data_IF_631964301061
#
_entry.id   IF_631964301061
#
_cell.length_a   1.000
_cell.length_b   1.000
_cell.length_c   1.000
_cell.angle_alpha   90.00
_cell.angle_beta   90.00
_cell.angle_gamma   90.00
#
_symmetry.space_group_name_H-M   'P 1'
#
loop_
_entity.id
_entity.type
_entity.pdbx_description
1 polymer ?
#
# COMPACT_ATOMS: atom_id res chain seq x y z
N UNK A 1 24.59 5.73 -1.13
CA UNK A 1 23.53 6.31 -0.10
C UNK A 1 22.52 6.43 -0.71
N UNK A 2 21.21 5.82 -1.21
CA UNK A 2 20.48 5.76 -2.36
C UNK A 2 19.06 7.02 -1.73
N UNK A 3 18.99 7.76 -2.95
CA UNK A 3 17.98 9.49 -2.79
C UNK A 3 16.74 8.54 -2.41
N UNK A 4 16.05 9.52 -1.02
CA UNK A 4 15.07 9.96 -0.47
C UNK A 4 13.98 9.80 -1.69
N UNK A 5 14.22 10.39 -2.76
CA UNK A 5 13.12 10.87 -3.78
C UNK A 5 12.48 9.20 -4.52
N UNK A 6 13.71 8.26 -4.65
CA UNK A 6 13.56 7.15 -5.48
C UNK A 6 12.07 6.53 -4.28
N UNK A 7 11.94 6.78 -3.48
CA UNK A 7 10.96 5.86 -2.22
C UNK A 7 9.54 6.78 -2.65
N UNK A 8 9.51 8.35 -2.98
CA UNK A 8 8.60 9.26 -3.08
C UNK A 8 7.68 8.39 -4.51
N UNK A 9 9.04 8.48 -5.39
CA UNK A 9 9.25 8.09 -6.60
C UNK A 9 8.38 6.58 -7.09
N UNK A 10 8.76 5.48 -6.24
CA UNK A 10 8.02 3.79 -6.67
C UNK A 10 6.83 4.23 -6.30
N UNK A 11 6.47 4.91 -5.04
CA UNK A 11 5.37 4.99 -4.51
C UNK A 11 4.17 5.65 -5.22
N UNK A 12 4.75 6.78 -5.68
CA UNK A 12 3.79 7.70 -6.33
C UNK A 12 3.52 7.05 -7.83
N UNK A 13 4.56 6.10 -7.91
CA UNK A 13 4.50 5.34 -9.50
C UNK A 13 3.52 4.16 -9.37
N UNK A 14 3.39 3.45 -8.03
CA UNK A 14 2.73 2.56 -7.66
C UNK A 14 0.66 3.01 -7.72
N UNK A 15 0.76 3.82 -7.29
CA UNK A 15 -0.53 4.41 -7.21
C UNK A 15 -1.02 5.14 -7.92
N UNK A 16 -0.53 5.52 -9.22
CA UNK A 16 -0.85 5.65 -10.53
C UNK A 16 -0.97 4.67 -11.12
N UNK A 17 -0.27 3.85 -11.53
CA UNK A 17 -0.15 2.17 -12.18
C UNK A 17 -1.83 1.74 -11.62
N UNK A 18 -2.06 1.56 -9.89
CA UNK A 18 -3.13 1.25 -9.67
C UNK A 18 -4.64 2.13 -10.06
N UNK A 19 -4.18 3.11 -10.03
CA UNK A 19 -5.70 4.35 -9.98
C UNK A 19 -5.69 3.35 -11.91
N UNK A 20 -4.73 3.71 -12.51
CA UNK A 20 -4.94 3.75 -14.15
C UNK A 20 -5.83 2.40 -13.98
N UNK A 21 -4.91 1.21 -13.38
CA UNK A 21 -6.05 -0.03 -12.87
C UNK A 21 -7.51 0.07 -12.78
N UNK A 22 -7.97 1.17 -11.83
CA UNK A 22 -9.29 1.49 -11.10
C UNK A 22 -10.00 1.89 -12.22
N UNK A 23 -9.35 2.82 -12.99
CA UNK A 23 -10.24 3.20 -13.68
C UNK A 23 -10.16 2.75 -15.20
N UNK A 24 -9.60 1.78 -15.22
CA UNK A 24 -10.09 0.45 -16.17
C UNK A 24 -11.39 -0.57 -15.87
N UNK A 25 -10.94 -0.71 -14.65
CA UNK A 25 -12.30 -1.39 -14.17
C UNK A 25 -13.05 -0.61 -14.24
N UNK A 26 -13.68 0.36 -13.68
CA UNK A 26 -14.54 1.26 -13.91
C UNK A 26 -15.41 1.35 -15.38
N UNK A 27 -14.37 1.32 -16.17
CA UNK A 27 -15.03 1.95 -17.66
C UNK A 27 -15.27 0.38 -17.97
N UNK A 28 -15.21 -0.53 -17.48
CA UNK A 28 -14.95 -2.13 -17.94
C UNK A 28 -16.07 -2.76 -17.73
N UNK A 29 -16.91 -2.08 -16.04
CA UNK A 29 -17.93 -2.60 -15.73
C UNK A 29 -18.91 -1.74 -16.39
N UNK A 30 -19.04 -0.48 -16.88
CA UNK A 30 -19.68 0.56 -17.75
C UNK A 30 -20.39 -0.46 -19.06
N UNK A 31 -18.98 -0.85 -19.75
CA UNK A 31 -19.56 -1.35 -20.89
C UNK A 31 -20.11 -2.76 -20.72
N UNK A 32 -19.66 -3.29 -19.56
CA UNK A 32 -20.43 -4.54 -19.39
C UNK A 32 -21.73 -4.82 -19.35
N UNK A 33 -22.57 -3.33 -18.60
CA UNK A 33 -23.82 -3.09 -18.46
C UNK A 33 -24.41 -3.20 -20.10
N UNK A 34 -23.83 -2.32 -21.03
CA UNK A 34 -24.04 -2.14 -22.44
C UNK A 34 -24.26 -3.47 -23.18
N UNK A 35 -23.09 -4.27 -23.29
CA UNK A 35 -22.45 -4.79 -24.14
C UNK A 35 -21.73 -6.49 -23.25
N UNK A 36 -22.54 -7.33 -22.38
CA UNK A 36 -21.56 -8.43 -22.43
C UNK A 36 -21.01 -9.12 -22.73
N UNK A 37 -20.90 -9.19 -24.14
CA UNK A 37 -19.76 -10.29 -24.71
C UNK A 37 -18.59 -9.63 -25.05
N UNK A 38 -18.45 -8.50 -24.93
CA UNK A 38 -17.04 -7.25 -24.96
C UNK A 38 -15.80 -7.72 -25.09
N UNK A 39 -15.08 -7.73 -25.94
CA UNK A 39 -13.65 -8.18 -25.63
C UNK A 39 -13.17 -7.21 -23.96
N UNK A 40 -13.41 -6.24 -23.51
CA UNK A 40 -12.77 -5.67 -22.10
C UNK A 40 -13.09 -6.70 -21.12
N UNK A 41 -13.84 -7.72 -21.43
CA UNK A 41 -13.41 -8.68 -20.38
C UNK A 41 -12.50 -9.62 -20.16
N UNK A 42 -11.22 -8.96 -21.30
CA UNK A 42 -10.13 -9.53 -21.01
C UNK A 42 -9.03 -8.79 -20.99
N UNK A 43 -9.28 -7.82 -21.26
CA UNK A 43 -8.04 -6.41 -21.37
C UNK A 43 -8.42 -5.73 -19.95
N UNK A 44 -9.45 -5.51 -19.02
CA UNK A 44 -9.13 -4.79 -17.91
C UNK A 44 -8.08 -5.74 -17.13
N UNK A 45 -8.68 -7.40 -16.99
CA UNK A 45 -8.05 -8.21 -16.61
C UNK A 45 -6.25 -8.32 -16.93
N UNK A 46 -5.88 -7.93 -18.29
CA UNK A 46 -4.60 -7.92 -18.43
C UNK A 46 -4.00 -6.53 -18.41
N UNK A 47 -4.84 -5.48 -18.03
CA UNK A 47 -4.37 -3.98 -17.45
C UNK A 47 -4.08 -4.41 -16.19
N UNK A 48 -4.76 -5.22 -15.50
CA UNK A 48 -4.45 -5.20 -13.68
C UNK A 48 -2.83 -6.33 -13.15
N UNK A 49 -2.72 -7.60 -14.62
CA UNK A 49 -1.64 -7.69 -14.68
C UNK A 49 -0.01 -7.45 -14.85
N UNK A 50 -0.42 -6.05 -16.18
CA UNK A 50 0.69 -5.59 -16.62
C UNK A 50 0.75 -4.22 -15.31
N UNK A 51 -0.39 -3.56 -14.96
CA UNK A 51 0.01 -2.19 -13.26
C UNK A 51 1.01 -3.25 -12.27
N UNK A 52 0.52 -3.94 -11.85
CA UNK A 52 1.19 -5.40 -11.02
C UNK A 52 2.72 -5.27 -11.48
N UNK A 53 2.76 -5.91 -12.47
CA UNK A 53 4.26 -6.06 -12.88
C UNK A 53 4.98 -4.98 -13.36
N UNK A 54 4.45 -3.54 -13.51
CA UNK A 54 5.23 -2.62 -14.00
C UNK A 54 5.69 -2.01 -12.53
N UNK A 55 4.59 -2.04 -11.35
CA UNK A 55 4.59 -1.93 -10.35
C UNK A 55 6.05 -2.45 -9.98
N UNK A 56 6.05 -3.89 -9.87
CA UNK A 56 6.95 -4.30 -9.01
C UNK A 56 8.63 -4.01 -9.90
N UNK A 57 8.86 -3.64 -11.14
CA UNK A 57 9.63 -3.42 -12.06
C UNK A 57 9.79 -1.96 -11.38
N UNK A 58 9.13 -0.80 -11.13
CA UNK A 58 9.39 0.34 -10.75
C UNK A 58 10.12 0.35 -9.01
N UNK A 59 9.74 -0.74 -8.33
CA UNK A 59 10.45 -1.53 -6.94
C UNK A 59 11.77 -1.44 -7.37
N UNK A 60 12.07 -2.39 -8.60
CA UNK A 60 13.11 -2.72 -8.56
C UNK A 60 14.61 -1.31 -9.26
N UNK A 61 13.53 -0.78 -9.99
CA UNK A 61 14.50 0.77 -10.49
C UNK A 61 14.47 1.57 -9.37
N UNK A 62 13.97 1.74 -8.99
CA UNK A 62 13.84 3.04 -8.17
C UNK A 62 14.57 2.20 -7.17
N UNK A 63 14.53 1.57 -6.28
CA UNK A 63 15.17 1.34 -5.33
C UNK A 63 16.59 0.12 -4.88
N UNK A 64 16.49 -0.34 -6.67
CA UNK A 64 17.74 -0.79 -6.22
C UNK A 64 18.61 -1.04 -8.03
N UNK A 65 17.86 -0.02 -8.49
CA UNK A 65 18.06 0.27 -9.97
C UNK A 65 18.66 -1.56 -10.84
N UNK A 66 17.47 -1.86 -10.81
CA UNK A 66 17.55 -3.16 -11.42
C UNK A 66 18.75 -4.31 -10.44
N UNK A 67 19.43 -4.06 -9.40
CA UNK A 67 20.13 -4.83 -8.85
C UNK A 67 19.19 -5.34 -7.37
N UNK A 68 19.15 -6.70 -7.06
CA UNK A 68 17.74 -7.53 -6.32
C UNK A 68 18.83 -6.99 -4.74
N UNK A 69 20.24 -7.19 -4.75
CA UNK A 69 21.05 -6.91 -3.49
C UNK A 69 20.77 -5.46 -3.17
N UNK A 70 20.68 -4.43 -3.92
CA UNK A 70 20.18 -3.23 -3.51
C UNK A 70 18.89 -3.21 -3.45
N UNK A 71 18.26 -3.43 -3.90
CA UNK A 71 16.39 -3.56 -3.64
C UNK A 71 16.35 -4.19 -2.15
N UNK A 72 16.86 -5.31 -2.15
CA UNK A 72 16.83 -5.73 -0.63
C UNK A 72 17.21 -5.26 0.49
N UNK A 73 18.29 -4.25 -0.32
CA UNK A 73 18.72 -3.24 0.70
C UNK A 73 18.22 -2.34 1.45
N UNK A 74 17.65 -1.32 0.30
CA UNK A 74 16.82 -0.73 0.71
C UNK A 74 15.64 -0.75 1.66
N UNK A 75 14.96 -2.18 1.11
CA UNK A 75 13.29 -2.45 2.03
C UNK A 75 14.14 -2.93 2.92
N UNK A 76 15.26 -3.08 3.42
CA UNK A 76 15.69 -3.29 5.05
C UNK A 76 15.84 -2.27 5.34
N UNK A 77 16.33 -0.99 5.40
CA UNK A 77 16.32 0.60 5.42
C UNK A 77 15.19 0.39 6.27
N UNK A 78 13.60 0.16 5.63
CA UNK A 78 12.38 0.55 6.70
C UNK A 78 11.95 -0.84 6.62
N UNK A 79 11.08 -1.01 7.53
CA UNK A 79 10.20 -2.33 7.33
C UNK A 79 8.54 -2.29 7.21
N UNK A 80 8.59 -0.85 6.93
CA UNK A 80 7.51 -0.25 5.83
C UNK A 80 7.75 -0.69 4.74
N UNK A 81 8.75 -0.48 3.94
CA UNK A 81 9.05 -0.83 2.27
C UNK A 81 8.39 -2.07 1.82
N UNK A 82 8.54 -3.01 2.85
CA UNK A 82 7.60 -4.33 1.97
C UNK A 82 6.57 -4.39 1.52
N UNK A 83 6.00 -3.18 1.90
CA UNK A 83 4.29 -3.51 1.31
C UNK A 83 4.60 -2.77 -0.41
N UNK A 84 5.38 -1.93 -0.65
CA UNK A 84 5.17 -1.62 -2.43
C UNK A 84 6.07 -3.14 -3.01
N UNK A 85 6.74 -4.11 -2.85
CA UNK A 85 6.30 -5.51 -3.36
C UNK A 85 5.05 -6.07 -3.43
N UNK A 86 4.59 -6.04 -2.17
CA UNK A 86 3.53 -6.71 -1.63
C UNK A 86 2.34 -6.23 -2.13
N UNK A 87 2.36 -5.08 -2.65
CA UNK A 87 1.55 -4.66 -3.91
C UNK A 87 1.29 -4.75 -4.70
N UNK A 88 2.53 -4.70 -5.42
CA UNK A 88 2.54 -5.38 -6.91
C UNK A 88 2.58 -6.38 -6.64
N UNK A 89 2.84 -7.34 -5.93
CA UNK A 89 2.26 -8.66 -6.13
C UNK A 89 0.95 -9.18 -6.39
N UNK A 90 -0.07 -8.70 -4.97
CA UNK A 90 -1.25 -8.94 -4.84
C UNK A 90 -2.40 -8.05 -6.16
N UNK A 91 -1.78 -6.99 -6.64
CA UNK A 91 -2.06 -6.13 -7.82
C UNK A 91 -2.36 -7.35 -8.96
N UNK A 92 -0.71 -7.50 -9.54
CA UNK A 92 -0.49 -8.93 -10.55
C UNK A 92 -1.36 -9.87 -10.43
N UNK A 93 -1.44 -10.38 -9.37
CA UNK A 93 -2.43 -11.93 -8.52
C UNK A 93 -3.74 -11.51 -8.72
N UNK A 94 -4.35 -10.58 -8.87
CA UNK A 94 -6.17 -9.78 -8.71
C UNK A 94 -5.90 -9.93 -10.45
N UNK A 95 -4.86 -9.30 -11.34
CA UNK A 95 -5.21 -9.12 -12.75
C UNK A 95 -5.05 -10.64 -13.21
N UNK A 96 -4.20 -11.30 -12.75
CA UNK A 96 -3.98 -12.70 -13.02
C UNK A 96 -5.33 -13.62 -12.51
N UNK A 97 -5.93 -13.64 -11.50
CA UNK A 97 -7.13 -14.26 -10.75
C UNK A 97 -8.35 -13.92 -12.26
N UNK A 98 -8.54 -12.61 -12.81
CA UNK A 98 -9.60 -12.25 -13.67
C UNK A 98 -9.39 -13.12 -14.91
N UNK A 99 -7.96 -12.71 -15.35
CA UNK A 99 -7.91 -13.57 -16.38
C UNK A 99 -8.15 -14.74 -16.71
N UNK A 100 -7.36 -15.62 -15.41
CA UNK A 100 -8.25 -17.00 -14.97
C UNK A 100 -9.53 -17.25 -15.23
N UNK A 101 -10.16 -16.40 -14.69
CA UNK A 101 -11.46 -17.00 -14.45
C UNK A 101 -12.18 -16.34 -16.18
N UNK A 102 -11.67 -15.49 -16.51
CA UNK A 102 -11.97 -15.59 -18.42
C UNK A 102 -11.77 -16.36 -19.26
N UNK A 103 -10.87 -17.11 -19.03
CA UNK A 103 -10.30 -18.43 -19.88
C UNK A 103 -10.10 -19.99 -19.00
N UNK A 104 -9.94 -19.91 -17.81
CA UNK A 104 -10.85 -21.62 -17.41
C UNK A 104 -12.11 -22.26 -17.24
N UNK A 105 -12.13 -23.62 -17.26
CA UNK A 105 -13.30 -23.99 -16.36
C UNK A 105 -13.87 -23.46 -15.38
N UNK A 106 -13.05 -23.59 -14.10
CA UNK A 106 -12.88 -23.24 -13.25
C UNK A 106 -13.64 -21.60 -12.76
N UNK A 107 -14.54 -21.06 -13.38
CA UNK A 107 -14.76 -19.58 -13.30
C UNK A 107 -15.40 -19.14 -11.48
N UNK A 108 -16.21 -20.00 -10.84
CA UNK A 108 -15.71 -20.12 -9.52
C UNK A 108 -14.83 -19.60 -8.33
N UNK A 109 -14.13 -20.84 -8.45
CA UNK A 109 -12.54 -20.51 -7.95
C UNK A 109 -11.96 -19.31 -8.12
N UNK A 110 -11.62 -18.90 -9.63
CA UNK A 110 -10.97 -17.49 -9.86
C UNK A 110 -11.45 -16.50 -9.69
N UNK A 111 -12.83 -16.70 -10.09
CA UNK A 111 -13.70 -15.36 -9.31
C UNK A 111 -13.75 -15.16 -7.87
N UNK A 112 -13.89 -16.31 -7.06
CA UNK A 112 -13.33 -15.86 -5.67
C UNK A 112 -11.91 -15.31 -5.20
N UNK A 113 -11.14 -15.81 -5.97
CA UNK A 113 -9.54 -15.56 -5.77
C UNK A 113 -9.59 -13.95 -6.46
N UNK A 114 -10.40 -13.28 -7.22
CA UNK A 114 -10.24 -11.98 -7.50
C UNK A 114 -11.13 -11.19 -6.64
N UNK A 115 -11.66 -11.39 -5.78
CA UNK A 115 -12.47 -10.96 -4.84
C UNK A 115 -11.51 -11.05 -3.39
N UNK A 116 -10.84 -11.90 -3.17
CA UNK A 116 -9.93 -12.04 -2.20
C UNK A 116 -8.92 -11.25 -2.28
N UNK A 117 -8.21 -10.94 -3.40
CA UNK A 117 -7.13 -10.46 -3.51
C UNK A 117 -7.44 -8.51 -4.02
N UNK A 118 -8.80 -8.72 -4.44
CA UNK A 118 -8.91 -7.33 -4.34
C UNK A 118 -9.43 -6.54 -3.02
N UNK A 119 -10.03 -7.62 -2.03
CA UNK A 119 -10.10 -7.25 -0.74
C UNK A 119 -8.66 -6.91 0.12
N UNK A 120 -8.08 -8.07 -0.15
CA UNK A 120 -6.44 -7.63 0.14
C UNK A 120 -5.97 -6.67 0.01
N UNK A 121 -6.05 -6.15 -1.12
CA UNK A 121 -4.88 -5.17 -1.71
C UNK A 121 -5.57 -3.62 -0.97
N UNK A 122 -6.62 -3.55 -0.52
CA UNK A 122 -7.83 -2.17 -0.01
C UNK A 122 -7.08 -2.82 1.72
N UNK A 123 -7.33 -3.87 2.64
CA UNK A 123 -6.32 -3.95 3.47
C UNK A 123 -4.53 -3.38 3.58
N UNK A 124 -4.41 -3.77 2.54
CA UNK A 124 -2.53 -3.34 2.79
C UNK A 124 -3.28 -2.15 2.48
N UNK A 125 -4.00 -1.47 1.66
CA UNK A 125 -3.84 0.34 1.66
C UNK A 125 -4.30 0.64 3.16
N UNK A 126 -5.50 0.38 3.94
CA UNK A 126 -5.57 0.18 5.38
C UNK A 126 -4.10 0.33 6.21
N UNK A 127 -3.25 -0.67 6.07
CA UNK A 127 -2.09 -0.72 7.17
C UNK A 127 -1.02 0.34 6.58
N UNK A 128 -0.36 0.51 5.56
CA UNK A 128 0.21 1.31 4.76
C UNK A 128 0.55 2.47 6.00
N UNK A 129 -0.63 3.11 6.44
CA UNK A 129 -0.48 4.54 6.96
C UNK A 129 0.77 4.33 8.16
N UNK A 130 0.83 2.81 8.71
CA UNK A 130 1.34 2.62 10.20
C UNK A 130 2.87 2.45 9.77
N UNK A 131 3.22 2.38 8.28
CA UNK A 131 4.74 2.63 8.06
C UNK A 131 5.29 3.51 7.55
N UNK A 132 4.55 4.89 7.56
CA UNK A 132 4.87 5.86 7.25
C UNK A 132 5.79 6.35 8.24
N UNK A 133 6.29 7.86 8.49
CA UNK A 133 6.75 9.14 9.33
C UNK A 133 5.26 9.26 10.17
N UNK A 134 5.48 9.50 11.55
CA UNK A 134 4.61 9.98 12.47
C UNK A 134 4.13 11.40 11.98
N UNK A 135 4.57 12.50 11.17
CA UNK A 135 4.49 13.34 10.93
C UNK A 135 3.66 13.35 9.19
N UNK A 136 3.35 12.34 9.26
CA UNK A 136 2.97 12.22 7.77
C UNK A 136 1.46 11.10 7.86
N UNK A 137 1.49 10.38 9.41
CA UNK A 137 0.81 9.40 9.28
C UNK A 137 -1.18 9.32 9.33
N UNK A 138 -1.46 10.53 9.87
CA UNK A 138 -2.41 11.24 9.66
C UNK A 138 -3.21 11.76 8.14
N UNK A 139 -2.31 11.86 7.89
CA UNK A 139 -2.59 12.69 6.00
C UNK A 139 -2.64 11.35 5.14
N UNK A 140 -1.57 10.82 5.51
CA UNK A 140 -1.78 9.38 4.48
C UNK A 140 -2.71 8.27 5.09
N UNK A 141 -3.17 8.38 6.44
CA UNK A 141 -4.42 7.13 6.48
C UNK A 141 -5.58 8.10 5.78
N UNK A 142 -6.02 9.42 6.32
CA UNK A 142 -7.50 9.94 5.32
C UNK A 142 -6.87 9.84 4.03
N UNK A 143 -5.63 9.85 3.10
CA UNK A 143 -5.64 9.79 1.72
C UNK A 143 -6.05 8.01 1.56
N UNK A 144 -5.46 7.23 2.10
CA UNK A 144 -6.08 6.21 1.88
C UNK A 144 -7.74 5.35 2.41
N UNK A 145 -7.97 6.23 3.09
CA UNK A 145 -9.38 6.02 3.76
C UNK A 145 -10.22 6.36 2.55
N UNK A 146 -10.08 7.27 1.85
CA UNK A 146 -10.66 8.42 0.34
C UNK A 146 -10.34 7.18 -0.17
N UNK A 147 -9.44 6.37 -0.74
CA UNK A 147 -9.56 5.45 -1.39
C UNK A 147 -10.19 3.70 -1.46
N UNK A 148 -10.12 3.43 0.07
CA UNK A 148 -10.39 2.41 0.62
C UNK A 148 -12.43 2.25 1.03
N UNK A 149 -12.92 3.22 0.98
CA UNK A 149 -14.14 3.51 1.73
C UNK A 149 -14.67 3.60 -0.35
N UNK A 150 -14.95 3.78 -1.33
CA UNK A 150 -15.10 3.87 -2.37
C UNK A 150 -14.96 2.79 -2.56
N UNK A 151 -13.92 1.98 -2.89
CA UNK A 151 -13.36 0.39 -3.60
C UNK A 151 -13.75 -0.39 -2.64
N UNK A 152 -13.95 0.06 -1.59
CA UNK A 152 -14.57 -0.98 -0.17
C UNK A 152 -16.49 -1.28 -0.72
N UNK A 153 -17.16 -0.38 -0.99
CA UNK A 153 -17.90 0.21 -1.32
C UNK A 153 -18.51 -0.67 -2.93
N UNK A 154 -17.83 -0.18 -3.50
CA UNK A 154 -17.42 -1.32 -5.01
C UNK A 154 -17.75 -2.45 -4.93
N UNK A 155 -16.81 -2.83 -4.05
CA UNK A 155 -16.71 -4.60 -4.06
C UNK A 155 -17.69 -4.72 -3.32
N UNK A 156 -18.24 -4.37 -2.36
CA UNK A 156 -19.59 -5.03 -2.11
C UNK A 156 -21.00 -5.08 -2.53
N UNK A 157 -21.25 -3.82 -3.42
CA UNK A 157 -21.83 -3.46 -4.07
C UNK A 157 -21.76 -4.35 -5.28
N UNK A 158 -21.07 -4.89 -6.04
CA UNK A 158 -20.47 -6.18 -6.99
C UNK A 158 -21.10 -7.27 -6.68
N UNK A 159 -20.58 -7.55 -5.25
CA UNK A 159 -20.90 -8.71 -4.68
C UNK A 159 -22.20 -8.90 -4.44
N UNK A 160 -23.01 -8.41 -4.19
CA UNK A 160 -24.40 -7.94 -4.17
C UNK A 160 -25.53 -8.11 -5.78
N UNK A 161 -24.51 -7.32 -5.86
CA UNK A 161 -24.79 -7.20 -7.96
C UNK A 161 -24.91 -8.59 -8.82
N UNK A 162 -23.72 -9.76 -8.45
CA UNK A 162 -23.46 -10.84 -8.83
C UNK A 162 -25.02 -11.75 -8.70
N UNK A 163 -26.15 -11.02 -7.92
CA UNK A 163 -26.90 -12.10 -7.65
C UNK A 163 -28.27 -11.10 -7.86
N UNK A 164 -28.06 -9.60 -7.74
CA UNK A 164 -29.13 -9.00 -7.89
C UNK A 164 -29.94 -8.47 -9.57
N UNK A 165 -28.41 -8.47 -10.33
CA UNK A 165 -28.16 -8.17 -11.65
C UNK A 165 -28.77 -6.24 -11.76
N UNK A 166 -29.12 -5.84 -10.99
CA UNK A 166 -29.67 -4.76 -10.87
C UNK A 166 -28.63 -3.46 -11.82
N UNK A 167 -28.90 -3.10 -13.08
CA UNK A 167 -28.60 -1.87 -13.82
C UNK A 167 -27.72 -0.65 -13.13
N UNK A 168 -28.72 -0.65 -11.69
CA UNK A 168 -28.52 0.63 -10.87
C UNK A 168 -26.90 0.43 -10.32
N UNK A 169 -26.62 -1.06 -9.30
CA UNK A 169 -26.02 -1.43 -8.84
C UNK A 169 -25.01 -1.47 -9.56
N UNK A 170 -24.86 -1.89 -10.89
CA UNK A 170 -23.57 -1.52 -12.15
C UNK A 170 -23.15 -0.38 -12.14
N UNK A 171 -24.19 0.26 -12.10
CA UNK A 171 -23.72 2.10 -12.42
C UNK A 171 -22.55 2.40 -11.23
N UNK A 172 -23.67 2.11 -10.01
CA UNK A 172 -22.92 2.71 -8.79
C UNK A 172 -21.30 2.05 -8.39
N UNK A 173 -21.43 0.74 -8.87
CA UNK A 173 -20.07 0.01 -8.86
C UNK A 173 -18.88 0.34 -9.70
N UNK A 174 -19.29 0.80 -10.66
CA UNK A 174 -18.67 1.44 -11.91
C UNK A 174 -18.38 2.94 -11.42
N UNK A 175 -19.02 4.04 -11.33
CA UNK A 175 -18.47 5.07 -10.49
C UNK A 175 -17.57 5.17 -9.41
N UNK A 176 -18.09 3.90 -8.46
CA UNK A 176 -16.82 4.29 -7.26
C UNK A 176 -16.17 3.78 -7.53
N UNK A 177 -15.34 2.96 -8.86
CA UNK A 177 -14.26 2.32 -9.19
C UNK A 177 -13.24 3.19 -9.68
N UNK A 178 -14.58 4.20 -11.10
CA UNK A 178 -13.63 5.19 -11.68
C UNK A 178 -13.43 6.50 -10.13
N UNK A 179 -14.10 6.81 -9.25
CA UNK A 179 -13.06 7.49 -8.09
C UNK A 179 -12.37 7.00 -7.89
N UNK A 180 -12.03 5.77 -7.42
CA UNK A 180 -11.16 5.28 -6.00
C UNK A 180 -9.77 5.36 -7.74
N UNK A 181 -9.83 5.07 -9.00
CA UNK A 181 -8.72 5.16 -10.01
C UNK A 181 -8.56 6.85 -10.25
N UNK A 182 -9.33 7.82 -9.74
CA UNK A 182 -9.05 9.29 -9.95
C UNK A 182 -8.41 9.48 -8.86
N UNK A 183 -8.77 9.32 -7.40
CA UNK A 183 -7.94 9.39 -6.25
C UNK A 183 -6.54 9.19 -6.08
N UNK A 184 -6.59 7.75 -6.80
CA UNK A 184 -5.18 6.93 -6.85
C UNK A 184 -4.45 7.95 -7.66
N UNK A 185 -4.54 8.09 -8.76
CA UNK A 185 -3.64 9.13 -10.11
C UNK A 185 -3.64 10.33 -9.35
N UNK A 186 -4.21 10.85 -9.14
CA UNK A 186 -4.06 12.26 -8.30
C UNK A 186 -3.41 12.52 -6.92
N UNK A 187 -3.47 11.16 -6.03
CA UNK A 187 -2.50 11.17 -5.04
C UNK A 187 -1.35 11.00 -5.21
N UNK A 188 -0.31 12.39 -4.65
CA UNK A 188 1.01 12.34 -4.36
C UNK A 188 1.47 11.97 -3.09
N UNK A 189 2.47 11.54 -2.86
CA UNK A 189 3.47 10.78 -1.66
C UNK A 189 3.80 12.65 -0.90
N UNK A 190 3.37 12.69 0.32
CA UNK A 190 4.34 13.72 1.35
C UNK A 190 5.35 13.72 1.38
N UNK A 191 6.18 15.02 0.96
CA UNK A 191 7.86 14.87 1.27
C UNK A 191 8.43 14.20 2.19
N UNK A 192 7.51 14.42 3.50
CA UNK A 192 7.65 13.78 5.08
C UNK A 192 7.36 11.97 4.88
N UNK A 193 6.42 11.34 4.50
CA UNK A 193 6.67 10.06 4.71
C UNK A 193 7.49 9.14 4.31
N UNK A 194 8.75 9.60 3.69
CA UNK A 194 9.75 8.50 3.87
C UNK A 194 11.17 9.39 4.22
N UNK A 195 11.14 10.43 4.44
CA UNK A 195 12.28 10.91 4.72
C UNK A 195 12.98 10.55 6.30
N UNK A 196 14.48 10.58 6.60
CA UNK A 196 14.72 10.14 7.92
C UNK A 196 14.36 11.23 9.28
N UNK A 197 13.77 10.83 10.09
CA UNK A 197 13.82 11.82 10.87
C UNK A 197 15.40 11.84 11.58
N UNK A 198 16.36 13.02 11.50
CA UNK A 198 17.48 13.14 12.74
C UNK A 198 16.76 13.29 14.01
N UNK A 199 16.88 12.39 14.87
CA UNK A 199 17.12 11.95 15.54
C UNK A 199 18.22 12.92 16.65
N UNK A 200 17.82 14.14 16.49
CA UNK A 200 19.08 14.75 17.63
C UNK A 200 19.06 13.95 18.65
N UNK A 201 20.24 12.92 18.64
CA UNK A 201 20.78 13.08 20.40
C UNK A 201 21.20 14.15 20.68
N UNK A 202 20.21 15.06 21.52
CA UNK A 202 20.64 16.14 22.35
C UNK A 202 21.78 14.69 23.46
N UNK A 203 23.17 14.83 23.26
CA UNK A 203 23.59 14.38 24.34
C UNK A 203 22.99 15.49 25.13
N UNK A 204 22.34 14.33 26.50
CA UNK A 204 22.55 15.00 27.91
C UNK A 204 23.48 15.66 27.92
N UNK A 205 24.01 17.58 28.39
CA UNK A 205 25.42 17.50 28.98
C UNK A 205 25.15 16.48 30.61
N UNK A 206 26.52 15.88 30.40
CA UNK A 206 25.94 14.77 31.88
C UNK A 206 25.62 16.17 32.97
N UNK A 207 24.77 15.55 33.47
CA UNK A 207 24.03 16.31 34.64
C UNK A 207 25.00 16.17 35.62
N UNK A 208 25.75 17.67 35.83
CA UNK A 208 26.50 17.68 37.28
C UNK A 208 25.76 17.01 38.43
N UNK A 209 26.10 15.66 38.79
CA UNK A 209 25.78 14.84 39.83
C UNK A 209 27.16 15.98 40.98
N UNK A 210 26.62 16.91 41.54
CA UNK A 210 27.22 17.25 42.76
C UNK A 210 26.83 16.65 43.74
N UNK A 211 26.60 15.49 43.14
CA UNK A 211 26.55 13.92 44.26
C UNK A 211 27.61 14.24 45.47
N UNK A 212 27.47 15.38 46.34
CA UNK A 212 28.51 14.70 47.59
C UNK A 212 28.00 13.63 47.81
N UNK A 213 29.42 13.07 47.99
CA UNK A 213 29.43 11.30 48.47
C UNK A 213 29.75 11.83 50.09
N UNK A 214 28.12 11.93 51.08
CA UNK A 214 28.96 12.22 51.90
C UNK A 214 28.75 10.50 52.88
N UNK A 215 30.42 10.74 52.77
CA UNK A 215 30.88 9.00 53.47
C UNK A 215 30.45 9.11 54.77
N UNK A 216 29.89 8.03 55.18
CA UNK A 216 29.22 7.13 56.45
C UNK A 216 30.48 8.08 57.63
N UNK A 217 30.32 8.55 58.23
CA UNK A 217 30.91 8.50 59.66
C UNK A 217 31.88 7.76 59.86
N UNK A 218 32.92 7.18 60.17
CA UNK A 218 33.63 5.49 60.18
C UNK A 218 32.89 5.76 62.27
N UNK A 219 32.22 4.57 62.19
CA UNK A 219 32.69 4.35 63.90
C UNK A 219 33.55 4.25 64.70
N UNK A 220 33.85 4.94 65.86
CA UNK A 220 34.89 5.12 66.83
C UNK A 220 35.07 3.21 67.21
N UNK A 221 36.38 3.13 66.68
CA UNK A 221 37.25 1.95 67.00
C UNK A 221 36.72 1.10 68.79
N UNK A 222 36.33 0.39 69.03
CA UNK A 222 36.19 -0.22 69.97
C UNK A 222 37.88 -0.74 70.56
N UNK A 223 38.58 -0.37 71.47
CA UNK A 223 39.75 -1.07 71.83
C UNK A 223 39.64 -1.96 72.68
N UNK A 224 39.72 -3.27 72.76
CA UNK A 224 39.98 -4.38 73.52
C UNK A 224 40.16 -4.19 74.65
N UNK A 225 39.86 -5.00 76.15
CA UNK A 225 40.54 -5.39 76.90
C UNK A 225 39.94 -6.71 76.99
#
# INVERSE_FOLDING_TARGET
MIPYGNFNDASTTIHVLQGAAFLFLGVSETVKLQNPATALKKICPAVFFAAGLLSLTAVFYYLGNFSLEETISSLRLRSGLHLLPAFSLVLSALGLSMLMEAFSGEKAFWKTASFFFLFFLLFLNGVFHSKVNPEARLETLAAHLAVIFPAGLALLLKLINEKAEKKALGIAVSVLFLMTGFQLVMYKEKDSSFKYGLVTITEGAPAEDSGKIELPNPAPARGGR
#
